data_IF_279055606461
#
_entry.id   IF_279055606461
#
_cell.length_a   1.000
_cell.length_b   1.000
_cell.length_c   1.000
_cell.angle_alpha   90.00
_cell.angle_beta   90.00
_cell.angle_gamma   90.00
#
_symmetry.space_group_name_H-M   'P 1'
#
loop_
_entity.id
_entity.type
_entity.pdbx_description
1 polymer ?
#
# COMPACT_ATOMS: atom_id res chain seq x y z
N UNK A 1 -5.51 14.04 14.33
CA UNK A 1 -5.18 14.74 12.39
C UNK A 1 -4.28 15.21 11.88
N UNK A 2 -3.37 15.58 12.58
CA UNK A 2 -1.92 15.79 12.23
C UNK A 2 -1.29 14.83 10.82
N UNK A 3 -1.41 13.78 11.45
CA UNK A 3 -0.72 12.30 11.21
C UNK A 3 -1.10 12.13 9.51
N UNK A 4 -2.61 12.31 9.85
CA UNK A 4 -3.43 12.28 7.84
C UNK A 4 -3.05 13.17 6.94
N UNK A 5 -2.55 14.10 7.40
CA UNK A 5 -1.91 15.67 6.46
C UNK A 5 -0.73 14.82 6.18
N UNK A 6 0.09 14.63 6.88
CA UNK A 6 2.04 14.57 7.11
C UNK A 6 2.26 13.32 5.73
N UNK A 7 1.05 11.90 5.55
CA UNK A 7 1.33 10.91 4.93
C UNK A 7 0.65 11.02 3.77
N UNK A 8 -0.35 11.98 3.39
CA UNK A 8 -0.77 12.35 1.68
C UNK A 8 0.60 13.25 0.88
N UNK A 9 1.03 14.32 1.81
CA UNK A 9 2.39 15.05 1.28
C UNK A 9 3.16 14.17 0.67
N UNK A 10 3.92 13.24 1.84
CA UNK A 10 4.90 12.28 1.33
C UNK A 10 4.68 11.23 -0.01
N UNK A 11 3.82 11.11 -0.12
CA UNK A 11 3.17 10.06 -1.61
C UNK A 11 3.09 11.12 -2.67
N UNK A 12 2.69 12.38 -2.12
CA UNK A 12 2.63 13.05 -3.75
C UNK A 12 4.40 13.65 -4.04
N UNK A 13 4.88 14.30 -3.30
CA UNK A 13 6.47 13.91 -3.39
C UNK A 13 7.05 12.81 -3.62
N UNK A 14 6.97 11.62 -3.51
CA UNK A 14 7.34 10.52 -4.66
C UNK A 14 7.02 10.48 -5.55
N UNK A 15 5.65 10.42 -5.82
CA UNK A 15 4.95 10.71 -7.11
C UNK A 15 5.83 11.21 -8.52
N UNK A 16 5.58 13.04 -7.86
CA UNK A 16 6.82 13.69 -8.58
C UNK A 16 7.97 13.67 -8.93
N UNK A 17 8.68 13.01 -8.16
CA UNK A 17 9.47 12.42 -7.84
C UNK A 17 10.33 11.56 -9.11
N UNK A 18 9.35 10.41 -8.90
CA UNK A 18 9.74 9.08 -10.10
C UNK A 18 9.06 9.67 -11.33
N UNK A 19 8.25 10.57 -11.60
CA UNK A 19 7.29 11.10 -12.42
C UNK A 19 8.37 11.98 -13.42
N UNK A 20 9.22 12.95 -12.45
CA UNK A 20 10.62 13.78 -13.67
C UNK A 20 11.61 12.98 -13.36
N UNK A 21 11.98 11.85 -12.62
CA UNK A 21 12.75 11.00 -13.34
C UNK A 21 12.88 10.16 -14.90
N UNK A 22 11.35 9.89 -14.65
CA UNK A 22 11.33 9.28 -16.58
C UNK A 22 11.37 10.06 -17.07
N UNK A 23 10.78 11.57 -16.97
CA UNK A 23 10.68 12.31 -17.52
C UNK A 23 12.10 12.92 -18.44
N UNK A 24 12.95 12.99 -17.58
CA UNK A 24 14.58 13.42 -17.61
C UNK A 24 14.68 12.46 -18.37
N UNK A 25 14.82 11.30 -17.88
CA UNK A 25 15.04 9.81 -18.60
C UNK A 25 14.92 10.41 -20.23
N UNK A 26 13.58 10.16 -20.33
CA UNK A 26 12.88 10.22 -21.56
C UNK A 26 13.43 11.29 -22.35
N UNK A 27 13.31 12.34 -22.13
CA UNK A 27 14.05 13.62 -22.72
C UNK A 27 15.35 13.57 -22.84
N UNK A 28 16.66 12.68 -22.03
CA UNK A 28 17.77 12.38 -22.05
C UNK A 28 17.96 11.46 -23.64
N UNK A 29 17.06 10.47 -23.91
CA UNK A 29 17.44 9.84 -24.47
C UNK A 29 17.00 9.88 -26.08
N UNK A 30 15.92 10.82 -25.63
CA UNK A 30 15.47 11.58 -27.54
C UNK A 30 16.32 12.28 -28.08
N UNK A 31 17.14 13.01 -27.14
CA UNK A 31 18.14 13.78 -27.59
C UNK A 31 19.46 13.03 -27.95
N UNK A 32 19.53 12.03 -27.47
CA UNK A 32 20.47 10.93 -27.52
C UNK A 32 20.77 10.07 -29.08
N UNK A 33 19.49 9.76 -28.89
CA UNK A 33 18.91 9.47 -30.48
C UNK A 33 18.61 9.77 -31.46
N UNK A 34 18.29 11.62 -31.71
CA UNK A 34 18.29 12.42 -32.44
C UNK A 34 20.06 12.58 -32.61
N UNK A 35 20.86 13.01 -31.98
CA UNK A 35 22.35 13.17 -32.51
C UNK A 35 23.14 11.84 -33.15
N UNK A 36 22.54 11.19 -33.00
CA UNK A 36 23.30 9.57 -33.09
C UNK A 36 22.24 9.26 -34.19
N UNK A 37 21.35 9.44 -34.76
CA UNK A 37 20.58 9.31 -36.16
C UNK A 37 20.91 10.16 -36.56
N UNK A 38 21.52 11.44 -36.84
CA UNK A 38 21.90 12.50 -37.64
C UNK A 38 23.14 12.38 -38.04
N UNK A 39 24.16 12.16 -37.47
CA UNK A 39 25.23 11.97 -37.44
C UNK A 39 25.43 10.01 -37.92
N UNK A 40 24.55 8.67 -38.38
CA UNK A 40 24.36 8.02 -38.99
C UNK A 40 23.83 8.62 -40.65
N UNK A 41 23.21 9.38 -40.60
CA UNK A 41 22.30 9.73 -41.94
C UNK A 41 23.23 10.14 -42.59
N UNK A 42 24.04 11.63 -41.98
CA UNK A 42 25.30 12.06 -42.64
C UNK A 42 26.55 11.07 -42.93
N UNK A 43 27.40 10.16 -42.39
CA UNK A 43 28.19 9.41 -42.62
C UNK A 43 27.54 7.89 -44.13
N UNK A 44 26.26 7.73 -43.71
CA UNK A 44 25.74 6.87 -44.78
C UNK A 44 25.56 8.06 -46.68
N UNK A 45 25.01 8.91 -46.09
CA UNK A 45 24.98 9.93 -47.41
C UNK A 45 26.16 10.26 -47.81
N UNK A 46 27.47 10.05 -47.08
CA UNK A 46 29.13 10.55 -47.76
C UNK A 46 28.92 9.28 -48.38
N UNK A 47 28.68 8.04 -47.82
CA UNK A 47 29.40 6.69 -48.59
C UNK A 47 28.81 6.75 -49.60
N UNK A 48 27.29 6.70 -50.03
CA UNK A 48 26.54 6.99 -51.58
C UNK A 48 26.87 7.64 -52.37
N UNK A 49 27.37 9.32 -51.96
CA UNK A 49 27.49 9.63 -52.77
C UNK A 49 29.25 9.51 -53.29
N UNK A 50 30.22 9.20 -52.16
CA UNK A 50 31.80 8.62 -52.88
C UNK A 50 31.29 7.51 -53.47
N UNK A 51 30.32 6.34 -53.44
CA UNK A 51 30.28 5.24 -54.35
C UNK A 51 29.48 5.66 -55.68
N UNK A 52 28.85 6.40 -55.49
CA UNK A 52 28.21 6.98 -56.84
C UNK A 52 28.71 7.85 -57.51
N UNK A 53 29.33 8.59 -57.05
CA UNK A 53 30.27 9.73 -57.83
C UNK A 53 31.61 8.86 -58.05
N UNK A 54 32.16 7.77 -57.47
CA UNK A 54 33.61 7.06 -57.94
C UNK A 54 34.77 7.90 -57.11
N UNK A 55 34.37 8.69 -55.73
CA UNK A 55 35.30 9.55 -55.35
C UNK A 55 36.05 8.65 -54.76
N UNK A 56 37.54 9.06 -55.20
CA UNK A 56 38.57 8.24 -54.32
C UNK A 56 38.69 9.47 -52.58
N UNK A 57 37.99 9.01 -51.27
CA UNK A 57 38.26 9.46 -50.73
C UNK A 57 39.75 9.56 -49.68
N UNK A 58 40.35 10.83 -48.79
CA UNK A 58 41.61 10.71 -47.79
C UNK A 58 41.19 9.89 -46.86
N UNK A 59 43.01 9.34 -46.83
CA UNK A 59 42.72 8.40 -45.84
C UNK A 59 42.40 9.19 -44.01
N UNK A 60 42.08 10.33 -43.84
CA UNK A 60 41.68 10.72 -43.01
C UNK A 60 39.83 10.39 -42.69
N UNK A 61 39.33 10.47 -43.87
CA UNK A 61 37.92 10.69 -44.58
C UNK A 61 37.56 9.20 -44.08
N UNK A 62 38.06 8.26 -44.93
CA UNK A 62 38.10 6.72 -44.79
C UNK A 62 37.93 6.05 -42.85
N UNK A 63 38.87 6.73 -42.16
CA UNK A 63 39.08 6.57 -41.28
C UNK A 63 38.04 6.86 -40.22
N UNK A 64 37.13 8.05 -40.44
CA UNK A 64 36.14 8.98 -39.51
C UNK A 64 35.11 8.04 -40.16
N UNK A 65 35.08 7.53 -41.30
CA UNK A 65 33.80 6.25 -42.15
C UNK A 65 34.02 5.16 -41.15
N UNK A 66 34.83 4.46 -41.20
CA UNK A 66 35.45 3.04 -40.49
C UNK A 66 34.94 3.46 -38.76
N UNK A 67 34.97 4.38 -38.43
CA UNK A 67 34.04 4.36 -37.43
C UNK A 67 32.32 4.22 -36.96
N UNK A 68 32.06 4.63 -38.06
CA UNK A 68 30.43 4.54 -38.25
C UNK A 68 29.65 2.86 -37.38
N UNK A 69 30.48 1.99 -37.29
CA UNK A 69 29.84 0.78 -36.81
C UNK A 69 29.35 1.03 -35.34
N UNK A 70 30.20 1.72 -34.43
CA UNK A 70 30.42 2.00 -32.83
C UNK A 70 29.13 2.76 -33.39
N UNK A 71 28.89 3.88 -34.14
CA UNK A 71 28.00 5.00 -34.09
C UNK A 71 26.66 4.32 -34.20
N UNK A 72 26.31 3.19 -35.12
CA UNK A 72 25.59 2.36 -35.38
C UNK A 72 25.01 1.61 -33.81
N UNK A 73 26.11 0.88 -33.13
CA UNK A 73 25.83 0.32 -32.15
C UNK A 73 25.20 1.77 -30.92
N UNK A 74 25.74 2.56 -30.77
CA UNK A 74 24.68 3.27 -30.02
C UNK A 74 23.58 3.81 -30.30
N UNK A 75 23.47 3.84 -31.58
CA UNK A 75 21.78 3.99 -31.71
C UNK A 75 20.76 2.79 -31.20
N UNK A 76 21.34 1.69 -31.49
CA UNK A 76 20.37 0.62 -30.97
C UNK A 76 20.60 0.84 -29.24
N UNK A 77 21.61 1.08 -28.79
CA UNK A 77 21.66 1.22 -27.18
C UNK A 77 20.63 2.25 -26.88
N UNK A 78 19.94 3.65 -27.92
CA UNK A 78 19.45 4.59 -27.37
C UNK A 78 18.11 3.75 -27.44
N UNK A 79 17.65 2.94 -28.41
CA UNK A 79 16.60 2.35 -28.31
C UNK A 79 16.43 1.13 -28.13
N UNK A 80 17.47 0.69 -27.04
CA UNK A 80 17.32 -0.45 -25.74
C UNK A 80 16.75 0.89 -24.29
N UNK A 81 17.42 2.17 -24.50
CA UNK A 81 17.04 2.66 -23.04
C UNK A 81 15.38 3.27 -23.32
N UNK A 82 15.06 3.40 -24.36
CA UNK A 82 13.79 3.88 -24.32
C UNK A 82 12.60 3.22 -23.85
N UNK A 83 12.76 1.87 -23.69
CA UNK A 83 11.76 1.26 -23.06
C UNK A 83 12.01 1.49 -21.45
N UNK A 84 13.24 1.45 -20.66
CA UNK A 84 13.74 2.03 -19.74
C UNK A 84 12.72 2.99 -19.12
N UNK A 85 13.09 3.98 -19.76
CA UNK A 85 12.81 5.30 -19.97
C UNK A 85 11.24 5.16 -19.79
N UNK A 86 10.59 5.02 -20.66
CA UNK A 86 8.79 4.48 -20.27
C UNK A 86 8.14 3.99 -18.93
N UNK A 87 9.26 2.73 -18.78
CA UNK A 87 8.59 2.32 -17.58
C UNK A 87 9.12 3.35 -16.37
N UNK A 88 9.68 3.89 -15.95
CA UNK A 88 10.41 4.69 -15.22
C UNK A 88 8.83 5.78 -15.00
N UNK A 89 8.67 6.47 -16.58
CA UNK A 89 7.80 7.59 -16.32
C UNK A 89 6.40 7.02 -16.18
N UNK A 90 5.69 5.22 -16.71
CA UNK A 90 4.41 5.45 -16.38
C UNK A 90 3.85 4.63 -15.05
N UNK A 91 5.17 4.68 -14.13
CA UNK A 91 5.20 4.04 -12.90
C UNK A 91 5.15 6.06 -12.22
N UNK A 92 5.89 6.49 -13.04
CA UNK A 92 5.47 8.11 -11.76
C UNK A 92 4.13 8.36 -12.10
N UNK A 93 3.95 8.28 -13.78
CA UNK A 93 2.26 8.60 -13.43
C UNK A 93 1.10 8.10 -13.09
N UNK A 94 1.36 5.98 -13.16
CA UNK A 94 0.41 5.44 -12.53
C UNK A 94 0.63 5.93 -10.77
N UNK A 95 1.74 6.44 -10.19
CA UNK A 95 1.77 6.96 -8.18
C UNK A 95 1.09 8.38 -8.51
N UNK A 96 0.94 9.06 -9.66
CA UNK A 96 0.28 10.30 -9.57
C UNK A 96 -0.98 10.32 -9.71
N UNK A 97 -1.67 9.41 -10.30
CA UNK A 97 -2.75 9.26 -10.76
C UNK A 97 -3.58 8.46 -9.90
N UNK A 98 -2.70 7.20 -8.86
CA UNK A 98 -3.25 6.47 -8.42
C UNK A 98 -3.13 6.54 -6.68
N UNK A 99 -4.22 6.60 -5.78
CA UNK A 99 -3.52 6.76 -4.48
C UNK A 99 -3.14 5.75 -3.69
N UNK A 100 -2.48 4.55 -4.55
CA UNK A 100 -1.91 2.95 -4.34
C UNK A 100 -0.69 2.62 -4.85
N UNK A 101 0.11 2.90 -3.97
CA UNK A 101 2.06 2.76 -4.01
C UNK A 101 2.38 1.06 -4.11
N UNK A 102 2.45 0.76 -4.71
CA UNK A 102 2.79 -0.94 -4.78
C UNK A 102 4.16 -1.11 -4.79
N UNK A 103 4.56 -2.06 -3.72
CA UNK A 103 6.00 -2.43 -3.75
C UNK A 103 6.64 -2.86 -5.14
N UNK A 104 6.17 -3.62 -5.50
CA UNK A 104 6.33 -4.33 -6.77
C UNK A 104 6.90 -2.85 -8.23
N UNK A 105 6.27 -1.57 -7.62
CA UNK A 105 6.09 -0.69 -8.40
C UNK A 105 8.14 0.31 -8.22
N UNK A 106 8.11 0.14 -7.00
CA UNK A 106 9.34 0.80 -6.37
C UNK A 106 10.35 -0.37 -6.69
N UNK A 107 10.24 -1.68 -6.86
CA UNK A 107 11.17 -2.24 -7.29
C UNK A 107 11.92 -1.91 -8.94
N UNK A 108 10.45 -2.31 -9.83
CA UNK A 108 10.60 -1.86 -11.02
C UNK A 108 10.69 -0.57 -11.35
N UNK A 109 10.82 0.78 -10.66
CA UNK A 109 11.51 1.95 -11.06
C UNK A 109 12.78 1.67 -10.52
N UNK A 110 13.34 1.14 -9.23
CA UNK A 110 14.90 1.15 -9.22
C UNK A 110 15.83 0.15 -10.40
N UNK A 111 15.21 -0.62 -10.55
CA UNK A 111 15.82 -1.40 -11.72
C UNK A 111 15.74 -0.87 -13.25
N UNK A 112 14.52 -0.23 -13.85
CA UNK A 112 14.41 0.35 -14.72
C UNK A 112 15.98 1.67 -14.18
N UNK A 113 16.05 2.35 -13.40
CA UNK A 113 16.81 3.08 -13.52
C UNK A 113 18.30 2.94 -13.38
N UNK A 114 18.58 1.76 -12.63
CA UNK A 114 20.20 0.84 -12.88
C UNK A 114 20.49 0.61 -14.30
N UNK A 115 19.43 0.12 -15.07
CA UNK A 115 19.44 -0.73 -16.24
C UNK A 115 19.87 0.77 -16.94
N UNK A 116 19.29 1.85 -17.39
CA UNK A 116 18.83 3.03 -17.89
C UNK A 116 20.14 3.84 -17.94
N UNK A 117 21.03 4.15 -16.26
CA UNK A 117 22.10 4.11 -16.05
C UNK A 117 23.47 3.78 -16.46
N UNK A 118 23.13 2.19 -16.56
CA UNK A 118 24.35 1.35 -17.06
C UNK A 118 24.31 1.59 -18.31
N UNK A 119 23.04 1.88 -19.33
CA UNK A 119 22.97 1.91 -20.59
C UNK A 119 23.93 2.90 -20.96
N UNK A 120 23.57 4.21 -20.50
CA UNK A 120 24.17 5.28 -19.98
C UNK A 120 25.23 5.83 -20.06
N UNK A 121 25.99 4.91 -19.08
CA UNK A 121 27.45 4.73 -19.01
C UNK A 121 28.54 3.84 -20.39
N UNK A 122 27.88 3.60 -20.66
CA UNK A 122 28.46 2.52 -22.23
C UNK A 122 28.24 3.86 -22.78
N UNK A 123 27.13 4.54 -23.07
CA UNK A 123 26.99 5.67 -24.57
C UNK A 123 27.82 6.48 -23.78
N UNK A 124 28.17 7.33 -22.39
CA UNK A 124 29.27 8.33 -22.28
C UNK A 124 30.54 7.75 -22.28
N UNK A 125 31.05 6.94 -22.03
CA UNK A 125 32.26 6.25 -21.84
C UNK A 125 32.90 6.07 -23.31
N UNK A 126 32.14 5.78 -24.68
CA UNK A 126 32.17 4.77 -25.57
C UNK A 126 32.40 6.07 -26.78
N UNK A 127 31.47 7.33 -26.70
CA UNK A 127 30.85 8.20 -27.82
C UNK A 127 31.64 9.50 -27.08
N UNK A 128 31.73 10.34 -27.73
CA UNK A 128 31.95 11.66 -27.84
C UNK A 128 31.12 12.52 -28.05
N UNK A 129 30.01 12.56 -27.16
CA UNK A 129 28.48 13.31 -27.88
C UNK A 129 28.49 14.78 -27.41
N UNK A 130 29.86 15.37 -27.37
CA UNK A 130 29.84 16.68 -27.09
C UNK A 130 29.34 17.53 -25.59
N UNK A 131 29.15 18.87 -25.68
CA UNK A 131 29.34 19.12 -24.48
C UNK A 131 27.98 19.17 -23.88
N UNK A 132 26.90 18.37 -23.89
CA UNK A 132 25.76 17.50 -23.11
C UNK A 132 26.27 16.40 -22.51
N UNK A 133 27.62 16.30 -22.46
CA UNK A 133 27.60 15.40 -20.93
C UNK A 133 27.09 16.09 -19.42
N UNK A 134 26.40 16.82 -19.19
CA UNK A 134 25.82 17.37 -18.48
C UNK A 134 25.24 16.19 -17.54
N UNK A 135 25.72 16.19 -16.01
CA UNK A 135 24.85 15.60 -15.09
C UNK A 135 23.13 15.44 -15.59
N UNK A 136 22.46 15.95 -16.24
CA UNK A 136 20.93 15.59 -16.40
C UNK A 136 20.68 14.08 -16.25
N UNK A 137 21.37 13.17 -17.41
CA UNK A 137 20.27 12.08 -17.12
C UNK A 137 20.54 11.30 -16.08
N UNK A 138 21.60 11.66 -15.67
CA UNK A 138 22.27 10.92 -14.33
C UNK A 138 21.37 11.38 -12.79
N UNK A 139 20.93 12.61 -13.27
CA UNK A 139 20.39 13.43 -12.39
C UNK A 139 18.65 12.50 -12.37
N UNK A 140 18.39 12.14 -13.72
CA UNK A 140 17.30 11.48 -13.99
C UNK A 140 17.16 9.68 -12.82
N UNK A 141 18.34 9.27 -13.21
CA UNK A 141 18.76 8.27 -12.55
C UNK A 141 18.64 8.01 -11.09
N UNK A 142 19.28 9.08 -10.80
CA UNK A 142 19.31 9.31 -9.17
C UNK A 142 18.25 9.42 -8.37
N UNK A 143 16.82 10.31 -9.19
CA UNK A 143 16.27 10.54 -8.42
C UNK A 143 14.77 9.36 -8.72
N UNK A 144 14.50 8.63 -9.98
CA UNK A 144 14.64 7.21 -9.82
C UNK A 144 15.13 6.14 -8.84
N UNK A 145 15.85 5.82 -8.21
CA UNK A 145 16.17 5.29 -7.65
C UNK A 145 16.09 5.77 -6.17
N UNK A 146 16.03 6.94 -5.84
CA UNK A 146 15.55 7.58 -4.57
C UNK A 146 14.28 7.41 -4.20
N UNK A 147 13.47 7.74 -5.20
CA UNK A 147 11.87 7.77 -4.79
C UNK A 147 11.43 6.32 -5.05
N UNK A 148 12.20 5.31 -5.73
CA UNK A 148 11.54 3.81 -5.47
C UNK A 148 12.70 3.39 -4.24
N UNK A 149 13.42 3.87 -3.31
CA UNK A 149 14.35 3.50 -2.47
C UNK A 149 13.48 3.86 -0.84
N UNK A 150 13.23 4.90 -1.36
CA UNK A 150 11.91 6.10 -0.38
C UNK A 150 10.51 4.62 -0.07
N UNK A 151 9.74 4.82 -0.98
CA UNK A 151 8.56 3.77 -1.41
C UNK A 151 8.65 2.43 -0.89
N UNK A 152 10.05 2.08 -1.16
CA UNK A 152 10.18 0.18 -0.22
C UNK A 152 10.83 0.54 0.99
N UNK A 153 11.16 1.88 1.56
CA UNK A 153 11.06 1.78 2.72
C UNK A 153 9.85 2.23 3.66
N UNK A 154 8.78 3.22 3.02
CA UNK A 154 7.91 3.09 3.32
C UNK A 154 6.92 2.48 3.64
N UNK A 155 6.92 1.23 2.60
CA UNK A 155 6.14 0.24 2.17
C UNK A 155 6.24 -0.62 3.00
N UNK A 156 7.51 -1.13 3.29
CA UNK A 156 8.03 -2.07 4.42
C UNK A 156 7.52 -1.75 6.09
N UNK A 157 7.51 -0.48 6.21
CA UNK A 157 7.01 0.39 7.23
C UNK A 157 5.25 -0.16 7.63
N UNK A 158 4.79 -0.34 6.68
CA UNK A 158 3.20 -0.71 6.35
C UNK A 158 3.15 -1.84 6.47
N UNK A 159 3.58 -2.74 6.29
CA UNK A 159 3.71 -4.14 6.51
C UNK A 159 4.49 -4.75 7.61
N UNK A 160 5.37 -3.86 8.46
CA UNK A 160 5.39 -4.30 10.09
C UNK A 160 4.26 -4.00 10.92
N UNK A 161 3.04 -3.51 10.42
CA UNK A 161 1.55 -4.67 10.68
C UNK A 161 2.22 -5.44 12.13
N UNK A 162 2.99 -5.35 13.27
CA UNK A 162 3.71 -6.12 14.39
C UNK A 162 2.61 -7.29 14.21
N UNK A 163 3.54 -8.74 13.85
CA UNK A 163 3.34 -9.93 13.27
C UNK A 163 3.43 -10.03 15.20
N UNK A 164 2.25 -9.65 15.69
CA UNK A 164 2.02 -9.88 17.46
C UNK A 164 2.04 -11.24 17.10
N UNK A 165 2.98 -11.81 18.07
CA UNK A 165 2.96 -13.35 17.96
C UNK A 165 1.30 -13.94 18.55
N UNK A 166 1.09 -15.15 17.76
CA UNK A 166 -0.32 -15.37 17.92
C UNK A 166 -0.92 -15.05 19.52
N UNK A 167 -1.79 -15.06 20.25
CA UNK A 167 -1.80 -14.40 21.42
C UNK A 167 -2.54 -16.18 21.69
N UNK A 168 -2.01 -17.33 22.14
CA UNK A 168 -2.37 -18.07 22.62
C UNK A 168 -2.91 -18.49 24.15
N UNK A 169 -4.69 -18.97 23.43
CA UNK A 169 -5.78 -18.81 24.85
C UNK A 169 -5.41 -20.28 25.60
N UNK A 170 -5.35 -20.72 26.30
CA UNK A 170 -5.71 -22.25 27.03
C UNK A 170 -6.83 -22.35 27.89
N UNK A 171 -7.77 -23.12 27.18
CA UNK A 171 -9.03 -23.31 27.48
C UNK A 171 -9.06 -23.64 29.38
N UNK A 172 -8.18 -24.42 29.98
CA UNK A 172 -8.09 -24.51 31.14
C UNK A 172 -7.48 -23.65 32.22
N UNK A 173 -7.28 -22.24 31.49
CA UNK A 173 -7.02 -21.41 32.48
C UNK A 173 -7.92 -20.20 32.00
N UNK A 174 -9.25 -20.16 32.28
CA UNK A 174 -9.60 -19.04 31.53
C UNK A 174 -9.78 -17.22 32.51
N UNK A 175 -9.61 -17.91 34.03
CA UNK A 175 -9.16 -16.51 34.33
C UNK A 175 -8.19 -16.16 33.71
N UNK A 176 -6.93 -16.31 34.03
CA UNK A 176 -5.54 -15.78 33.27
C UNK A 176 -5.44 -15.38 31.74
N UNK A 177 -6.65 -16.03 31.22
CA UNK A 177 -6.79 -16.02 30.10
C UNK A 177 -7.27 -14.25 29.95
N UNK A 178 -8.18 -13.84 30.46
CA UNK A 178 -8.81 -12.60 30.58
C UNK A 178 -7.87 -11.52 30.80
N UNK A 179 -7.05 -11.93 31.89
CA UNK A 179 -5.56 -10.60 32.10
C UNK A 179 -4.98 -10.78 31.03
N UNK A 180 -4.85 -11.83 30.32
CA UNK A 180 -3.85 -11.64 29.13
C UNK A 180 -3.95 -11.28 28.39
N UNK A 181 -5.52 -11.46 27.42
CA UNK A 181 -6.40 -10.73 27.30
C UNK A 181 -6.37 -9.09 27.07
N UNK A 182 -7.22 -8.59 28.14
CA UNK A 182 -7.42 -7.72 28.72
C UNK A 182 -5.79 -6.57 28.89
N UNK A 183 -5.03 -6.84 29.23
CA UNK A 183 -3.99 -6.45 29.35
C UNK A 183 -2.43 -6.32 28.24
N UNK A 184 -2.40 -7.36 27.44
CA UNK A 184 -1.65 -7.78 26.09
C UNK A 184 -2.10 -6.92 25.00
N UNK A 185 -3.89 -8.11 24.39
CA UNK A 185 -4.13 -7.60 23.82
C UNK A 185 -5.16 -6.24 23.67
N UNK A 186 -6.32 -5.79 24.41
CA UNK A 186 -7.30 -5.03 24.35
C UNK A 186 -6.19 -3.63 25.08
N UNK A 187 -5.29 -3.51 25.66
CA UNK A 187 -4.43 -2.16 25.86
C UNK A 187 -3.60 -2.22 24.73
N UNK A 188 -3.89 -2.61 23.53
CA UNK A 188 -2.72 -2.44 22.19
C UNK A 188 -3.94 -1.91 21.16
N UNK A 189 -5.18 -1.85 21.63
CA UNK A 189 -6.40 -1.71 20.88
C UNK A 189 -6.15 0.12 20.53
N UNK A 190 -6.62 1.00 19.81
CA UNK A 190 -6.69 1.90 19.85
C UNK A 190 -7.39 3.23 18.85
N UNK A 191 -8.00 4.05 19.25
CA UNK A 191 -8.93 4.85 18.33
C UNK A 191 -10.37 3.93 17.94
N UNK A 192 -11.05 4.26 16.79
CA UNK A 192 -12.51 3.68 17.05
C UNK A 192 -11.79 2.08 16.99
N UNK A 193 -12.73 1.36 17.58
CA UNK A 193 -13.05 -0.17 17.78
C UNK A 193 -14.43 -0.68 16.73
N UNK A 194 -14.28 -1.36 16.00
CA UNK A 194 -15.04 -2.24 15.07
C UNK A 194 -15.31 -3.57 15.84
N UNK A 195 -15.52 -4.17 15.81
CA UNK A 195 -16.18 -5.32 16.30
C UNK A 195 -17.41 -6.09 15.42
N UNK A 196 -16.91 -7.30 15.03
CA UNK A 196 -18.01 -8.45 14.22
C UNK A 196 -18.36 -9.53 14.91
N UNK A 197 -19.24 -9.77 15.35
CA UNK A 197 -18.83 -10.99 16.25
C UNK A 197 -20.77 -11.67 16.20
N UNK A 198 -21.04 -12.17 15.15
CA UNK A 198 -22.57 -13.31 15.06
C UNK A 198 -23.28 -13.73 16.67
N UNK A 199 -22.44 -14.09 17.70
CA UNK A 199 -22.72 -15.02 18.67
C UNK A 199 -22.52 -13.83 19.84
N UNK A 200 -22.56 -12.11 19.52
CA UNK A 200 -22.42 -11.17 20.67
C UNK A 200 -24.08 -11.49 21.55
N UNK A 201 -23.84 -12.33 22.50
CA UNK A 201 -24.88 -12.25 23.74
C UNK A 201 -24.52 -11.39 25.09
N UNK A 202 -25.88 -11.76 25.99
CA UNK A 202 -25.28 -11.05 26.98
C UNK A 202 -23.94 -10.95 28.01
N UNK A 203 -23.46 -12.39 27.93
CA UNK A 203 -22.22 -12.69 28.59
C UNK A 203 -20.72 -12.10 27.79
N UNK A 204 -21.21 -11.96 26.28
CA UNK A 204 -19.95 -10.62 25.45
C UNK A 204 -20.14 -9.37 25.78
N UNK A 205 -21.29 -9.05 26.77
CA UNK A 205 -21.05 -7.31 26.95
C UNK A 205 -20.33 -7.62 28.39
N UNK A 206 -20.61 -8.88 29.05
CA UNK A 206 -19.90 -8.72 30.34
C UNK A 206 -18.06 -9.10 29.87
N UNK A 207 -18.02 -9.34 29.21
CA UNK A 207 -16.81 -10.09 28.68
C UNK A 207 -16.05 -8.88 28.39
N UNK A 208 -16.59 -8.16 27.36
CA UNK A 208 -15.68 -6.69 26.77
C UNK A 208 -16.10 -5.96 27.52
N UNK A 209 -16.56 -5.75 28.22
CA UNK A 209 -16.59 -4.59 30.08
C UNK A 209 -14.95 -5.46 30.63
N UNK A 210 -15.28 -6.31 30.50
CA UNK A 210 -13.59 -7.04 31.46
C UNK A 210 -12.57 -6.46 30.78
N UNK A 211 -12.72 -6.55 29.35
CA UNK A 211 -11.95 -6.52 28.34
C UNK A 211 -11.27 -4.77 28.22
N UNK A 212 -12.32 -3.83 28.33
CA UNK A 212 -12.30 -2.64 28.24
C UNK A 212 -11.75 -2.28 29.49
N UNK A 213 -12.21 -2.45 30.55
CA UNK A 213 -11.86 -1.91 31.95
C UNK A 213 -10.41 -1.34 32.18
N UNK A 214 -10.14 0.00 32.48
CA UNK A 214 -8.49 0.02 32.67
C UNK A 214 -7.90 0.75 30.70
N UNK A 215 -8.93 0.12 29.98
CA UNK A 215 -8.18 0.59 28.58
C UNK A 215 -8.96 1.66 27.68
N UNK A 216 -10.12 2.38 28.46
CA UNK A 216 -11.10 2.76 27.90
C UNK A 216 -10.97 3.83 27.53
N UNK A 217 -9.49 4.84 28.09
CA UNK A 217 -9.28 6.05 27.60
C UNK A 217 -8.45 6.00 26.19
N UNK A 218 -8.21 5.08 25.80
CA UNK A 218 -7.32 4.51 23.89
C UNK A 218 -8.83 4.86 23.11
N UNK A 219 -10.09 5.08 23.40
CA UNK A 219 -11.05 4.75 22.52
C UNK A 219 -11.98 5.59 22.53
N UNK A 220 -12.51 6.30 21.37
CA UNK A 220 -13.76 6.91 21.20
C UNK A 220 -15.14 6.39 20.74
N UNK A 221 -14.53 5.43 20.11
CA UNK A 221 -16.35 4.91 19.52
C UNK A 221 -15.89 3.11 19.47
N UNK A 222 -17.25 2.51 19.89
CA UNK A 222 -17.08 1.15 20.13
C UNK A 222 -18.05 0.23 18.92
N UNK A 223 -18.00 0.26 17.93
CA UNK A 223 -18.95 -0.29 16.79
C UNK A 223 -19.14 -1.48 17.12
N UNK A 224 -20.66 -2.23 16.88
CA UNK A 224 -21.04 -3.87 17.62
C UNK A 224 -21.15 -4.50 16.13
N UNK A 225 -21.44 -5.33 15.51
CA UNK A 225 -22.19 -5.68 14.56
C UNK A 225 -22.24 -7.50 14.62
N UNK A 226 -23.60 -7.71 15.09
CA UNK A 226 -24.27 -8.81 15.78
C UNK A 226 -25.02 -9.35 14.71
N UNK A 227 -25.98 -10.90 14.71
CA UNK A 227 -26.87 -11.39 14.68
C UNK A 227 -27.91 -11.19 15.84
N UNK A 228 -29.17 -11.36 14.98
CA UNK A 228 -30.50 -11.09 16.19
C UNK A 228 -30.82 -12.40 16.72
N UNK A 229 -29.73 -13.28 16.67
CA UNK A 229 -30.34 -14.97 17.05
C UNK A 229 -30.30 -15.03 18.48
N UNK A 230 -29.50 -13.96 19.14
CA UNK A 230 -29.24 -14.36 20.70
C UNK A 230 -29.40 -12.68 21.70
N UNK A 231 -30.31 -11.92 21.01
CA UNK A 231 -30.66 -10.82 21.59
C UNK A 231 -31.87 -11.30 21.80
N UNK A 232 -31.97 -11.83 23.87
CA UNK A 232 -33.35 -11.88 24.40
C UNK A 232 -33.24 -10.43 25.28
N UNK A 233 -34.59 -10.43 25.62
CA UNK A 233 -34.60 -9.62 26.79
C UNK A 233 -33.97 -9.00 27.89
N UNK A 234 -32.74 -9.98 28.30
CA UNK A 234 -31.58 -9.85 29.39
C UNK A 234 -30.56 -9.47 28.90
N UNK A 235 -30.73 -9.49 27.56
CA UNK A 235 -29.63 -8.63 26.85
C UNK A 235 -29.80 -7.16 26.68
N UNK A 236 -31.12 -6.56 25.89
CA UNK A 236 -31.22 -5.51 25.92
C UNK A 236 -31.29 -4.48 27.22
N UNK A 237 -31.39 -4.95 28.63
CA UNK A 237 -31.11 -4.45 30.02
C UNK A 237 -29.78 -3.99 29.94
N UNK A 238 -28.71 -5.01 29.80
CA UNK A 238 -27.55 -5.32 29.87
C UNK A 238 -26.42 -4.32 29.06
N UNK A 239 -27.29 -4.39 27.40
CA UNK A 239 -26.54 -3.42 27.08
C UNK A 239 -26.66 -1.89 27.05
N UNK A 240 -28.06 -1.53 27.55
CA UNK A 240 -28.36 -0.29 27.84
C UNK A 240 -27.25 0.23 29.13
N UNK A 241 -27.13 -0.42 30.15
CA UNK A 241 -26.54 -0.21 31.01
C UNK A 241 -24.81 -0.53 30.59
N UNK A 242 -24.37 -1.03 30.12
CA UNK A 242 -23.13 -0.90 29.35
C UNK A 242 -22.85 0.00 28.55
N UNK A 243 -23.99 0.60 27.48
CA UNK A 243 -23.79 1.37 27.23
C UNK A 243 -23.80 2.97 27.60
N UNK A 244 -24.56 3.13 28.75
CA UNK A 244 -24.47 4.47 29.50
C UNK A 244 -22.82 4.25 30.32
N UNK A 245 -22.60 2.98 30.83
CA UNK A 245 -20.85 3.23 31.30
C UNK A 245 -20.33 3.61 30.88
N UNK A 246 -20.37 3.04 29.51
CA UNK A 246 -19.23 3.78 28.65
C UNK A 246 -19.06 5.26 28.35
N UNK A 247 -20.53 5.14 28.25
CA UNK A 247 -20.96 7.07 27.84
C UNK A 247 -20.35 8.02 29.10
N UNK A 248 -20.33 7.48 29.84
CA UNK A 248 -20.02 8.20 31.48
C UNK A 248 -18.23 8.15 31.48
N UNK A 249 -17.95 7.20 30.98
CA UNK A 249 -16.14 7.39 30.34
C UNK A 249 -16.31 8.11 28.79
N UNK A 250 -16.75 8.64 28.80
CA UNK A 250 -16.27 9.54 27.36
C UNK A 250 -16.56 8.59 25.96
N UNK A 251 -16.98 7.16 25.88
CA UNK A 251 -17.00 6.12 24.71
C UNK A 251 -18.30 5.52 24.38
N UNK A 252 -18.35 5.99 23.11
CA UNK A 252 -19.73 5.53 22.45
C UNK A 252 -19.62 4.50 21.80
N UNK A 253 -20.79 3.67 22.32
CA UNK A 253 -21.25 2.69 21.82
C UNK A 253 -22.33 2.53 21.31
N UNK A 254 -22.31 1.93 19.73
CA UNK A 254 -23.35 1.82 19.23
C UNK A 254 -23.44 0.09 18.05
N UNK A 255 -24.47 -0.49 18.46
CA UNK A 255 -24.71 -1.66 18.33
C UNK A 255 -25.42 -1.97 17.06
N UNK A 256 -25.37 -2.78 15.99
CA UNK A 256 -26.38 -3.21 14.86
C UNK A 256 -26.44 -4.35 14.99
N UNK A 257 -27.67 -4.64 14.64
CA UNK A 257 -28.15 -6.34 13.99
C UNK A 257 -27.92 -6.43 12.47
N UNK A 258 -27.30 -7.32 12.04
CA UNK A 258 -27.20 -7.76 10.37
C UNK A 258 -28.01 -8.47 10.24
N UNK A 259 -28.24 -8.51 8.61
CA UNK A 259 -29.93 -9.24 8.05
C UNK A 259 -29.29 -10.66 8.19
N UNK A 260 -30.38 -11.78 7.91
CA UNK A 260 -29.89 -13.07 8.19
C UNK A 260 -29.07 -13.84 7.24
N UNK A 261 -28.93 -13.05 5.69
CA UNK A 261 -28.44 -13.64 4.69
C UNK A 261 -27.07 -12.69 4.72
N UNK A 262 -26.58 -11.58 5.92
CA UNK A 262 -25.54 -11.56 5.93
C UNK A 262 -24.39 -11.96 7.47
N UNK A 263 -25.62 -12.39 8.37
CA UNK A 263 -25.29 -13.12 9.18
C UNK A 263 -25.26 -14.54 8.74
N UNK A 264 -25.36 -15.26 7.10
CA UNK A 264 -25.24 -16.86 7.17
C UNK A 264 -24.33 -16.69 6.44
N UNK A 265 -23.67 -15.51 5.58
CA UNK A 265 -22.39 -15.38 4.80
C UNK A 265 -20.92 -14.93 5.59
N UNK A 266 -21.56 -14.48 7.00
CA UNK A 266 -20.21 -14.18 7.79
C UNK A 266 -20.07 -15.38 8.91
N UNK A 267 -18.76 -16.01 8.49
CA UNK A 267 -18.40 -16.89 9.65
C UNK A 267 -17.10 -16.51 10.22
N UNK A 268 -16.52 -15.06 10.19
CA UNK A 268 -15.46 -14.73 10.58
C UNK A 268 -15.68 -13.66 11.85
N UNK A 269 -14.70 -14.01 12.54
CA UNK A 269 -14.89 -13.20 13.92
C UNK A 269 -13.71 -11.73 14.60
N UNK A 270 -14.29 -10.26 14.21
CA UNK A 270 -12.91 -9.90 13.45
C UNK A 270 -13.20 -8.80 15.07
N UNK A 271 -12.04 -7.98 15.17
CA UNK A 271 -11.78 -6.71 15.96
C UNK A 271 -10.75 -6.10 15.24
N UNK A 272 -11.05 -4.67 14.99
CA UNK A 272 -10.41 -4.01 14.15
C UNK A 272 -10.54 -2.55 14.82
N UNK A 273 -9.35 -2.29 14.67
CA UNK A 273 -8.82 -0.88 15.11
C UNK A 273 -8.70 0.34 14.40
N UNK A 274 -8.01 1.43 15.08
CA UNK A 274 -7.56 2.41 14.20
C UNK A 274 -6.23 1.36 12.99
N UNK A 275 -5.57 1.05 13.57
CA UNK A 275 -3.92 0.55 13.10
C UNK A 275 -3.93 -0.66 12.45
N UNK A 276 -5.27 -2.20 13.28
CA UNK A 276 -4.82 -3.57 12.91
C UNK A 276 -6.23 -3.84 12.75
N UNK A 277 -5.99 -4.84 12.28
CA UNK A 277 -6.94 -6.30 12.60
C UNK A 277 -6.83 -7.30 13.27
N UNK A 278 -7.85 -8.24 13.52
CA UNK A 278 -7.55 -9.56 14.33
C UNK A 278 -8.65 -10.21 13.80
N UNK A 279 -8.44 -11.84 13.51
CA UNK A 279 -9.50 -12.80 14.00
C UNK A 279 -9.58 -13.24 15.43
N UNK A 280 -10.79 -13.11 16.07
CA UNK A 280 -10.85 -13.18 17.36
C UNK A 280 -11.82 -14.73 17.27
N UNK A 281 -11.54 -15.41 18.83
CA UNK A 281 -12.55 -16.07 19.16
C UNK A 281 -13.71 -15.46 19.21
N UNK A 282 -15.18 -16.09 19.17
CA UNK A 282 -16.63 -15.49 19.91
C UNK A 282 -15.87 -14.76 20.93
N UNK A 283 -16.30 -13.77 21.29
CA UNK A 283 -16.11 -12.79 22.55
C UNK A 283 -17.04 -13.62 23.96
N UNK A 284 -17.69 -14.00 23.78
CA UNK A 284 -18.97 -14.93 24.86
C UNK A 284 -18.25 -16.16 25.31
N UNK A 285 -17.59 -16.11 24.57
CA UNK A 285 -15.87 -17.50 24.99
C UNK A 285 -15.09 -16.96 24.55
N UNK A 286 -14.51 -15.99 24.50
CA UNK A 286 -13.07 -15.92 24.21
C UNK A 286 -11.86 -16.31 24.95
N UNK A 287 -12.27 -16.06 26.30
CA UNK A 287 -11.51 -16.80 27.26
C UNK A 287 -11.51 -18.35 27.78
N UNK A 288 -12.11 -19.27 27.20
CA UNK A 288 -11.88 -20.24 26.89
C UNK A 288 -11.60 -21.27 26.07
N UNK A 289 -11.88 -20.30 24.53
CA UNK A 289 -12.02 -21.55 23.56
C UNK A 289 -10.44 -21.22 22.73
N UNK A 290 -9.89 -22.48 22.62
CA UNK A 290 -8.53 -22.76 21.79
C UNK A 290 -8.49 -22.26 20.50
N UNK A 291 -8.63 -21.07 20.59
CA UNK A 291 -8.25 -20.48 19.12
C UNK A 291 -7.18 -19.38 19.08
N UNK A 292 -6.35 -19.16 18.36
CA UNK A 292 -5.26 -18.12 17.96
C UNK A 292 -6.19 -16.73 17.69
N UNK A 293 -5.21 -15.35 18.58
CA UNK A 293 -5.84 -14.54 17.65
C UNK A 293 -4.07 -14.21 16.74
N UNK A 294 -5.44 -13.90 15.23
CA UNK A 294 -4.72 -13.68 14.21
C UNK A 294 -4.63 -12.21 13.93
N UNK A 295 -3.70 -11.73 13.69
CA UNK A 295 -3.81 -10.33 12.74
C UNK A 295 -4.01 -10.84 11.26
N UNK A 296 -4.88 -9.87 11.01
CA UNK A 296 -5.27 -10.27 9.50
C UNK A 296 -5.07 -8.48 8.49
N UNK A 297 -5.41 -8.51 7.14
CA UNK A 297 -5.18 -7.32 6.45
C UNK A 297 -6.76 -6.31 6.82
N UNK A 298 -6.35 -5.26 7.70
CA UNK A 298 -6.80 -3.90 8.31
C UNK A 298 -7.94 -3.70 7.43
N UNK A 299 -7.06 -3.22 5.49
CA UNK A 299 -8.40 -2.53 4.80
C UNK A 299 -9.34 -3.27 4.43
N UNK A 300 -8.86 -4.82 4.13
CA UNK A 300 -10.12 -5.67 3.74
C UNK A 300 -10.63 -5.88 4.96
N UNK A 301 -10.65 -6.15 5.98
CA UNK A 301 -11.60 -6.43 7.34
C UNK A 301 -12.18 -5.25 7.15
N UNK A 302 -11.72 -3.99 7.32
CA UNK A 302 -12.68 -2.77 7.68
C UNK A 302 -13.56 -2.33 6.16
N UNK A 303 -13.38 -2.58 4.89
CA UNK A 303 -14.01 -2.64 3.99
C UNK A 303 -15.32 -3.56 4.13
N UNK A 304 -14.90 -4.79 4.82
CA UNK A 304 -16.19 -5.69 4.38
C UNK A 304 -17.16 -5.41 5.98
N UNK A 305 -16.50 -4.66 7.40
CA UNK A 305 -17.03 -4.62 8.50
C UNK A 305 -18.19 -3.29 7.70
N UNK A 306 -17.59 -2.20 6.85
CA UNK A 306 -18.15 -1.38 6.78
C UNK A 306 -19.41 -0.96 5.63
N UNK A 307 -19.05 -2.37 4.93
CA UNK A 307 -20.12 -2.99 3.82
C UNK A 307 -21.62 -3.41 4.29
N UNK A 308 -21.41 -4.22 5.62
CA UNK A 308 -22.63 -4.87 6.24
C UNK A 308 -22.64 -3.82 7.42
N UNK A 309 -22.32 -2.71 7.69
CA UNK A 309 -22.58 -1.63 9.07
C UNK A 309 -23.56 -1.29 8.46
N UNK A 310 -23.49 -0.61 6.93
CA UNK A 310 -24.40 0.43 6.25
C UNK A 310 -26.04 0.08 5.96
N UNK A 311 -25.62 -1.45 6.10
CA UNK A 311 -27.12 -2.35 5.62
C UNK A 311 -27.54 -3.09 6.80
N UNK A 312 -26.91 -2.62 8.04
CA UNK A 312 -27.21 -3.41 9.44
C UNK A 312 -28.10 -2.18 9.86
N UNK A 313 -29.06 -2.32 10.98
CA UNK A 313 -30.38 -2.03 11.65
C UNK A 313 -29.91 -1.51 12.88
N UNK A 314 -29.65 -0.57 12.78
CA UNK A 314 -29.34 -0.01 14.47
C UNK A 314 -30.51 -0.79 15.83
N UNK A 315 -29.77 -1.30 17.04
CA UNK A 315 -30.05 -2.44 17.78
C UNK A 315 -31.58 -1.24 18.79
N UNK A 316 -31.21 0.29 18.78
CA UNK A 316 -32.69 0.44 19.21
C UNK A 316 -33.44 0.70 18.69
N UNK A 317 -33.63 0.79 16.94
CA UNK A 317 -34.49 0.97 16.08
C UNK A 317 -34.78 -0.74 16.08
N UNK A 318 -34.61 -1.85 15.87
CA UNK A 318 -34.62 -2.95 15.89
C UNK A 318 -36.12 -3.90 16.79
N UNK A 319 -35.94 -3.43 17.79
CA UNK A 319 -37.30 -3.78 18.97
C UNK A 319 -38.23 -3.11 18.47
N UNK A 320 -38.41 -2.35 17.54
CA UNK A 320 -39.56 -1.06 17.11
C UNK A 320 -40.58 -1.90 16.06
N UNK A 321 -39.56 -3.04 15.42
CA UNK A 321 -40.63 -3.48 13.90
C UNK A 321 -41.39 -4.40 14.53
N UNK A 322 -42.81 -4.28 14.44
CA UNK A 322 -44.02 -5.21 14.70
C UNK A 322 -43.58 -6.28 14.02
N UNK A 323 -43.42 -7.53 15.05
CA UNK A 323 -43.58 -8.88 14.28
C UNK A 323 -44.50 -8.96 14.07
N UNK A 324 -44.16 -9.56 12.63
CA UNK A 324 -45.31 -9.55 11.38
C UNK A 324 -45.32 -11.50 11.54
#
# INVERSE_FOLDING_TARGET
MQDNLSKGSNHAILAYSALLAGFIAMLSDFYYMQILSYSVGLVKGITSMITEYNITPSNTLLASLSESSAVVIAVHITYVMLPFALIMFAIGAIWLLGKQSYRVLGIGLIFSSVVFGMLLGVLNTDFYLGPIRGLGPFLGVALGIIAGSLELSYSSRRHSTHSARPININPDTPYSNMLVLSRKFFAKLSGDMSILDMHFDNKAVENLLLLLNGNEQGHSLVRVLTSANRLGSHFERSYFDFKEELSNKGVSLELRVMSDTDAQQQHERLIIDSQSAYKIPPINIINKKSEHIVSINRSEALSRFEEIWQRSTKYENYNKKPQK
#
